data_IF_513578009257
#
_entry.id   IF_513578009257
#
_cell.length_a   1.000
_cell.length_b   1.000
_cell.length_c   1.000
_cell.angle_alpha   90.00
_cell.angle_beta   90.00
_cell.angle_gamma   90.00
#
_symmetry.space_group_name_H-M   'P 1'
#
loop_
_entity.id
_entity.type
_entity.pdbx_description
1 polymer ?
#
# COMPACT_ATOMS: atom_id res chain seq x y z
N UNK A 1 22.09 0.32 -8.35
CA UNK A 1 21.22 1.11 -7.85
C UNK A 1 19.76 0.75 -7.90
N UNK A 2 19.40 0.34 -7.16
CA UNK A 2 18.01 -0.27 -7.27
C UNK A 2 17.30 1.37 -7.25
N UNK A 3 16.62 1.95 -8.34
CA UNK A 3 15.61 2.60 -8.06
C UNK A 3 14.34 3.08 -7.86
N UNK A 4 14.33 3.68 -6.49
CA UNK A 4 13.06 3.36 -5.69
C UNK A 4 12.15 4.88 -6.02
N UNK A 5 11.29 4.83 -7.09
CA UNK A 5 10.34 5.53 -7.51
C UNK A 5 10.01 6.75 -7.03
N UNK A 6 9.49 6.08 -5.89
CA UNK A 6 8.59 7.43 -4.85
C UNK A 6 8.75 6.29 -3.67
N UNK A 7 8.76 7.66 -3.03
CA UNK A 7 9.00 7.80 -1.33
C UNK A 7 7.34 7.99 -0.57
N UNK A 8 7.31 7.59 1.00
CA UNK A 8 5.99 7.80 1.36
C UNK A 8 6.26 8.05 3.13
N UNK A 9 5.71 8.84 3.37
CA UNK A 9 5.82 8.65 5.43
C UNK A 9 4.62 8.21 5.62
N UNK A 10 4.97 6.83 6.59
CA UNK A 10 4.05 6.26 6.97
C UNK A 10 4.62 6.03 8.68
N UNK A 11 3.45 6.38 9.70
CA UNK A 11 3.44 7.13 11.36
C UNK A 11 5.28 8.01 11.57
N UNK A 12 5.17 8.25 10.64
CA UNK A 12 6.84 9.65 10.84
C UNK A 12 7.85 8.42 10.60
N UNK A 13 7.90 7.56 9.13
CA UNK A 13 8.49 6.63 8.99
C UNK A 13 8.85 6.74 8.07
N UNK A 14 10.04 7.16 7.00
CA UNK A 14 10.10 7.32 5.54
C UNK A 14 10.33 5.80 4.64
N UNK A 15 9.42 5.47 4.63
CA UNK A 15 9.06 4.38 3.32
C UNK A 15 9.58 4.61 1.78
N UNK A 16 9.82 3.47 0.82
CA UNK A 16 10.24 3.23 -0.52
C UNK A 16 8.95 2.50 -1.31
N UNK A 17 8.55 3.22 -2.34
CA UNK A 17 7.32 2.52 -2.93
C UNK A 17 7.85 1.41 -3.83
N UNK A 18 7.78 -0.06 -3.95
CA UNK A 18 8.54 -0.65 -4.60
C UNK A 18 7.45 -1.36 -5.34
N UNK A 19 6.70 -1.04 -6.48
CA UNK A 19 5.87 -1.50 -7.34
C UNK A 19 6.33 -2.60 -8.21
N UNK A 20 5.58 -3.85 -7.99
CA UNK A 20 5.98 -5.11 -9.34
C UNK A 20 5.61 -4.83 -10.59
N UNK A 21 6.25 -5.44 -11.23
CA UNK A 21 6.21 -5.55 -12.75
C UNK A 21 4.77 -5.67 -13.14
N UNK A 22 4.01 -6.44 -12.90
CA UNK A 22 2.38 -6.34 -13.19
C UNK A 22 1.65 -5.32 -12.48
N UNK A 23 2.42 -4.02 -11.88
CA UNK A 23 1.21 -3.40 -11.37
C UNK A 23 1.72 -2.00 -12.68
N UNK A 24 3.26 -2.03 -12.93
CA UNK A 24 3.75 -1.27 -13.64
C UNK A 24 3.58 -1.35 -15.32
N UNK A 25 2.68 -2.43 -15.70
CA UNK A 25 2.46 -2.69 -17.28
C UNK A 25 0.86 -2.12 -17.67
N UNK A 26 0.10 -2.35 -16.34
CA UNK A 26 -1.38 -1.48 -16.56
C UNK A 26 -1.60 0.09 -15.81
N UNK A 27 -0.45 0.45 -15.73
CA UNK A 27 -0.55 2.00 -15.62
C UNK A 27 -1.77 2.60 -16.30
N UNK A 28 -2.31 2.56 -17.72
CA UNK A 28 -3.39 3.65 -18.39
C UNK A 28 -4.47 3.05 -17.68
N UNK A 29 -4.44 1.64 -17.84
CA UNK A 29 -5.79 0.76 -16.64
C UNK A 29 -6.11 1.62 -15.33
N UNK A 30 -4.71 1.16 -14.35
CA UNK A 30 -5.24 2.09 -13.62
C UNK A 30 -6.34 3.08 -13.23
N UNK A 31 -7.43 2.76 -12.35
CA UNK A 31 -8.86 3.22 -11.82
C UNK A 31 -7.82 3.83 -10.49
N UNK A 32 -6.40 3.33 -10.23
CA UNK A 32 -5.71 3.76 -8.90
C UNK A 32 -4.52 4.85 -9.38
N UNK A 33 -4.34 5.98 -8.88
CA UNK A 33 -3.29 5.98 -9.19
C UNK A 33 -2.42 6.36 -8.22
N UNK A 34 -0.97 6.81 -8.41
CA UNK A 34 0.02 7.08 -7.69
C UNK A 34 0.06 7.46 -6.62
N UNK A 35 -1.03 8.59 -6.78
CA UNK A 35 -1.67 9.63 -5.26
C UNK A 35 -2.46 9.00 -4.38
N UNK A 36 -3.28 8.17 -5.06
CA UNK A 36 -4.53 7.79 -4.24
C UNK A 36 -3.93 6.13 -3.39
N UNK A 37 -2.90 5.82 -4.18
CA UNK A 37 -2.18 4.55 -3.37
C UNK A 37 -1.50 4.92 -1.93
N UNK A 38 -0.54 6.30 -2.43
CA UNK A 38 0.13 7.13 -1.66
C UNK A 38 -0.56 7.33 -0.25
N UNK A 39 -2.12 8.19 -0.63
CA UNK A 39 -2.76 8.88 0.27
C UNK A 39 -3.25 7.37 1.42
N UNK A 40 -3.92 6.24 0.29
CA UNK A 40 -4.05 5.08 0.95
C UNK A 40 -3.30 4.66 2.08
N UNK A 41 -2.14 4.38 2.08
CA UNK A 41 -0.98 3.62 2.42
C UNK A 41 -0.68 4.55 4.00
N UNK A 42 -0.58 6.41 3.64
CA UNK A 42 -0.59 6.91 4.49
C UNK A 42 -1.90 7.01 5.90
N UNK A 43 -2.46 6.68 5.86
CA UNK A 43 -3.92 6.28 6.84
C UNK A 43 -3.63 5.04 7.28
N UNK A 44 -2.86 4.38 7.03
CA UNK A 44 -2.56 2.90 7.34
C UNK A 44 -1.04 2.69 8.49
N UNK A 45 -1.19 3.72 9.55
CA UNK A 45 -0.11 3.70 10.56
C UNK A 45 0.28 2.31 10.95
N UNK A 46 -0.69 1.66 11.25
CA UNK A 46 -0.30 0.47 11.63
C UNK A 46 0.51 -0.84 10.92
N UNK A 47 0.67 -0.30 9.64
CA UNK A 47 1.41 -0.80 8.50
C UNK A 47 2.38 -1.16 9.23
N UNK A 48 3.24 -0.70 9.48
CA UNK A 48 4.66 -1.24 9.90
C UNK A 48 4.56 -1.31 11.37
N UNK A 49 4.19 -2.05 11.95
CA UNK A 49 3.71 -2.83 13.30
C UNK A 49 4.07 -4.44 12.69
N UNK A 50 3.91 -4.70 11.53
CA UNK A 50 3.99 -6.02 11.07
C UNK A 50 5.08 -6.40 10.71
N UNK A 51 5.32 -7.43 11.11
CA UNK A 51 6.81 -8.22 10.87
C UNK A 51 7.24 -8.22 9.26
N UNK A 52 8.08 -7.92 8.98
CA UNK A 52 8.73 -7.88 7.57
C UNK A 52 8.43 -9.42 7.26
N UNK A 53 8.09 -9.07 5.55
CA UNK A 53 7.36 -10.27 4.64
C UNK A 53 6.25 -10.84 5.04
N UNK A 54 5.45 -9.83 5.74
CA UNK A 54 3.32 -10.04 6.07
C UNK A 54 2.90 -9.01 4.74
N UNK A 55 1.99 -9.71 4.46
CA UNK A 55 1.32 -9.50 3.39
C UNK A 55 0.21 -8.31 3.90
N UNK A 56 -0.14 -7.46 3.54
CA UNK A 56 -1.15 -6.67 4.00
C UNK A 56 -2.80 -5.87 2.59
N UNK A 57 -3.69 -6.15 3.60
CA UNK A 57 -4.10 -5.77 2.51
C UNK A 57 -5.15 -4.05 2.95
N UNK A 58 -4.56 -2.94 2.46
CA UNK A 58 -5.24 -1.86 2.97
C UNK A 58 -6.63 -1.97 1.92
N UNK A 59 -7.58 -1.33 3.04
CA UNK A 59 -8.60 -1.14 2.44
C UNK A 59 -9.58 -0.10 2.60
N UNK A 60 -9.32 0.87 1.64
CA UNK A 60 -9.69 2.78 1.64
C UNK A 60 -11.79 2.38 1.35
N UNK A 61 -12.50 2.43 2.83
CA UNK A 61 -13.67 2.49 2.47
C UNK A 61 -13.87 3.76 1.91
N UNK A 62 -13.44 4.98 2.22
CA UNK A 62 -13.26 6.40 1.36
C UNK A 62 -13.51 6.32 -0.14
N UNK A 63 -12.37 5.95 -0.33
CA UNK A 63 -12.22 5.66 -1.89
C UNK A 63 -12.99 4.59 -3.16
N UNK A 64 -13.34 3.58 -1.66
CA UNK A 64 -13.86 2.09 -2.23
C UNK A 64 -12.74 1.50 -3.00
N UNK A 65 -11.76 2.06 -2.38
CA UNK A 65 -10.12 0.55 -3.13
C UNK A 65 -9.79 -0.29 -2.16
N UNK A 66 -8.96 -0.83 -2.66
CA UNK A 66 -7.66 -1.89 -1.87
C UNK A 66 -6.67 -2.03 -2.50
N UNK A 67 -5.71 -2.13 -1.88
CA UNK A 67 -4.01 -2.05 -1.83
C UNK A 67 -3.61 -3.75 -1.34
N UNK A 68 -2.98 -4.32 -1.96
CA UNK A 68 -2.45 -5.49 -1.33
C UNK A 68 -0.68 -5.24 -1.47
N UNK A 69 -0.21 -5.03 -0.41
CA UNK A 69 1.47 -4.54 0.11
C UNK A 69 2.22 -6.07 0.46
N UNK A 70 3.60 -5.64 0.31
CA UNK A 70 3.97 -6.84 1.60
C UNK A 70 5.22 -5.53 2.02
N UNK A 71 5.31 -5.39 3.43
CA UNK A 71 6.41 -4.57 3.91
C UNK A 71 8.05 -5.46 3.71
N UNK A 72 9.13 -4.41 3.64
CA UNK A 72 10.25 -5.49 3.97
C UNK A 72 11.25 -4.31 4.19
N UNK A 73 11.56 -4.74 5.30
CA UNK A 73 12.24 -4.04 6.09
C UNK A 73 14.13 -4.66 5.36
N UNK A 74 14.78 -3.60 4.81
CA UNK A 74 15.75 -4.23 4.25
C UNK A 74 17.36 -3.46 5.15
N UNK A 75 16.98 -3.52 6.61
CA UNK A 75 18.36 -3.14 7.40
C UNK A 75 18.14 -1.45 7.83
N UNK A 76 18.62 -0.69 6.86
CA UNK A 76 18.93 0.76 6.84
C UNK A 76 17.30 1.19 6.59
N UNK A 77 16.48 0.67 5.64
CA UNK A 77 15.01 1.00 4.72
C UNK A 77 14.04 0.28 4.82
N UNK A 78 13.06 0.80 4.67
CA UNK A 78 11.91 0.11 4.72
C UNK A 78 10.89 0.15 3.10
N UNK A 79 10.90 -0.62 2.60
CA UNK A 79 10.33 -0.80 1.49
C UNK A 79 8.81 -1.52 1.29
N UNK A 80 7.81 -0.76 0.97
CA UNK A 80 6.14 -0.93 0.70
C UNK A 80 6.26 -1.62 -0.62
N UNK A 81 6.08 -3.05 -0.96
CA UNK A 81 6.19 -3.47 -2.18
C UNK A 81 4.74 -3.32 -3.01
N UNK A 82 3.98 -2.98 -3.57
CA UNK A 82 2.82 -2.78 -4.10
C UNK A 82 2.35 -4.54 -5.05
N UNK A 83 2.11 -4.94 -4.46
CA UNK A 83 1.59 -6.45 -5.15
C UNK A 83 0.60 -6.36 -5.97
N UNK A 84 -0.70 -5.62 -5.47
CA UNK A 84 -1.72 -5.34 -6.29
C UNK A 84 -2.80 -4.24 -5.89
N UNK A 85 -3.50 -3.95 -7.00
CA UNK A 85 -4.61 -2.91 -6.33
C UNK A 85 -5.85 -3.09 -7.05
N UNK A 86 -6.56 -2.87 -6.30
CA UNK A 86 -8.56 -3.40 -6.52
C UNK A 86 -9.20 -1.97 -6.66
N UNK A 87 -9.94 -1.96 -7.54
CA UNK A 87 -11.29 -0.77 -8.26
C UNK A 87 -12.25 -1.13 -6.73
N UNK A 88 -12.06 -2.24 -5.75
CA UNK A 88 -13.37 -2.11 -4.90
C UNK A 88 -12.40 -2.31 -3.02
N UNK A 89 -13.41 -2.22 -2.29
CA UNK A 89 -13.34 -2.70 -1.09
C UNK A 89 -13.91 -4.40 -1.28
N UNK A 90 -12.60 -5.15 -1.16
CA UNK A 90 -13.53 -6.69 -1.23
C UNK A 90 -13.01 -7.91 -0.14
N UNK A 91 -14.30 -8.27 -0.05
CA UNK A 91 -14.01 -9.75 1.24
C UNK A 91 -13.07 -10.45 0.90
N UNK A 92 -11.70 -10.03 -0.15
CA UNK A 92 -11.21 -11.50 -0.51
C UNK A 92 -10.02 -11.51 0.47
N UNK A 93 -10.26 -13.03 1.06
CA UNK A 93 -9.72 -13.50 1.94
C UNK A 93 -8.55 -14.70 1.38
N UNK A 94 -7.75 -13.48 0.56
CA UNK A 94 -6.57 -13.90 -0.02
C UNK A 94 -5.57 -14.46 0.98
N UNK A 95 -5.08 -16.02 1.02
CA UNK A 95 -4.90 -16.89 2.13
C UNK A 95 -3.14 -16.07 2.53
N UNK A 96 -2.99 -15.81 3.77
CA UNK A 96 -2.33 -15.16 4.80
C UNK A 96 -1.96 -13.75 4.74
N UNK A 97 -2.61 -13.03 4.07
CA UNK A 97 -2.70 -11.19 4.25
C UNK A 97 -3.57 -11.02 5.42
N UNK A 98 -3.06 -9.86 6.53
CA UNK A 98 -3.39 -9.58 7.49
C UNK A 98 -4.61 -8.01 6.65
N UNK A 99 -5.25 -7.54 7.32
CA UNK A 99 -6.60 -6.57 6.77
C UNK A 99 -5.68 -5.16 7.52
N UNK A 100 -6.26 -3.92 6.77
CA UNK A 100 -6.37 -2.85 7.78
C UNK A 100 -7.21 -2.04 6.95
N UNK A 101 -8.09 -1.94 7.58
CA UNK A 101 -9.14 -0.77 7.45
C UNK A 101 -8.72 0.57 7.55
N UNK A 102 -9.20 1.60 6.45
CA UNK A 102 -9.07 2.49 6.90
C UNK A 102 -10.10 3.70 6.08
N UNK A 103 -9.89 5.05 6.87
CA UNK A 103 -10.80 6.10 6.21
C UNK A 103 -9.91 7.54 6.44
N UNK A 104 -10.86 7.81 4.98
CA UNK A 104 -9.75 9.40 5.44
C UNK A 104 -11.13 10.38 6.00
N UNK A 105 -10.23 11.00 7.11
CA UNK A 105 -11.10 11.64 7.57
C UNK A 105 -11.96 12.76 6.75
N UNK A 106 -13.29 12.88 6.89
CA UNK A 106 -13.86 13.69 6.44
C UNK A 106 -12.81 15.61 7.27
N UNK A 107 -12.54 16.26 6.01
CA UNK A 107 -12.07 17.84 6.28
C UNK A 107 -13.07 18.28 7.04
N UNK A 108 -12.91 18.48 8.60
CA UNK A 108 -13.77 19.57 8.85
C UNK A 108 -13.45 21.07 8.99
#
# INVERSE_FOLDING_TARGET
>A
MLYHPDEIIIDGVECYLDWSKHSTEREVERLFTVEDVTATLALATELLDFKSGTRCWIKNHTRGKSVLVRVVAGGQWICIEIITLLDKVDDLEVFAAEVIDVWEDEAA
#
